data_IF_861141803403
#
_entry.id   IF_861141803403
#
_cell.length_a   1.000
_cell.length_b   1.000
_cell.length_c   1.000
_cell.angle_alpha   90.00
_cell.angle_beta   90.00
_cell.angle_gamma   90.00
#
_symmetry.space_group_name_H-M   'P 1'
#
loop_
_entity.id
_entity.type
_entity.pdbx_description
1 polymer ?
#
# COMPACT_ATOMS: atom_id res chain seq x y z
N UNK A 1 25.45 -31.04 -57.69
CA UNK A 1 24.29 -32.10 -56.49
C UNK A 1 23.75 -30.98 -55.86
N UNK A 2 23.73 -29.61 -55.74
CA UNK A 2 23.52 -28.49 -54.74
C UNK A 2 22.23 -28.37 -55.28
N UNK A 3 21.45 -28.66 -56.44
CA UNK A 3 19.80 -28.10 -56.58
C UNK A 3 19.04 -28.18 -56.46
N UNK A 4 19.13 -30.21 -56.28
CA UNK A 4 18.18 -31.22 -55.95
C UNK A 4 17.57 -30.55 -54.43
N UNK A 5 19.01 -29.85 -53.43
CA UNK A 5 18.88 -30.32 -52.35
C UNK A 5 18.01 -28.46 -51.69
N UNK A 6 18.74 -27.65 -52.47
CA UNK A 6 18.28 -26.13 -52.18
C UNK A 6 16.51 -26.43 -53.03
N UNK A 7 16.16 -27.15 -54.29
CA UNK A 7 14.94 -27.38 -54.25
C UNK A 7 13.80 -28.14 -53.32
N UNK A 8 14.76 -29.03 -52.66
CA UNK A 8 13.62 -29.69 -51.21
C UNK A 8 13.69 -28.36 -50.40
N UNK A 9 14.55 -27.71 -49.78
CA UNK A 9 14.36 -27.09 -48.59
C UNK A 9 13.32 -25.79 -48.98
N UNK A 10 13.26 -25.03 -50.26
CA UNK A 10 12.23 -24.48 -50.57
C UNK A 10 11.08 -25.05 -50.22
N UNK A 11 10.77 -26.57 -51.24
CA UNK A 11 9.54 -27.09 -50.49
C UNK A 11 9.30 -26.90 -49.36
N UNK A 12 10.13 -27.55 -48.43
CA UNK A 12 9.87 -27.82 -47.04
C UNK A 12 9.34 -26.12 -46.25
N UNK A 13 10.01 -25.13 -46.55
CA UNK A 13 9.91 -23.87 -45.76
C UNK A 13 8.47 -23.47 -46.62
N UNK A 14 8.32 -23.15 -47.56
CA UNK A 14 6.99 -23.36 -48.16
C UNK A 14 5.71 -23.86 -47.79
N UNK A 15 6.04 -24.96 -47.30
CA UNK A 15 4.87 -25.75 -46.66
C UNK A 15 4.81 -25.55 -44.73
N UNK A 16 6.00 -25.01 -44.08
CA UNK A 16 6.18 -24.46 -42.70
C UNK A 16 5.61 -23.22 -42.91
N UNK A 17 5.17 -21.98 -43.84
CA UNK A 17 4.75 -20.85 -44.03
C UNK A 17 3.30 -21.08 -44.50
N UNK A 18 2.69 -22.27 -45.13
CA UNK A 18 1.57 -22.49 -45.07
C UNK A 18 0.67 -22.50 -43.61
N UNK A 19 1.48 -24.04 -42.89
CA UNK A 19 1.45 -24.17 -41.74
C UNK A 19 0.71 -22.88 -41.44
N UNK A 20 1.85 -22.19 -40.98
CA UNK A 20 2.09 -21.17 -39.94
C UNK A 20 0.82 -20.25 -40.24
N UNK A 21 0.62 -19.93 -41.67
CA UNK A 21 -0.86 -18.99 -41.81
C UNK A 21 -2.04 -19.73 -41.61
N UNK A 22 -2.28 -21.25 -41.73
CA UNK A 22 -3.16 -22.15 -41.38
C UNK A 22 -3.46 -21.56 -39.96
N UNK A 23 -3.00 -21.96 -39.05
CA UNK A 23 -2.66 -21.15 -37.39
C UNK A 23 -3.15 -20.00 -37.31
N UNK A 24 -2.65 -18.89 -37.58
CA UNK A 24 -2.99 -17.53 -38.22
C UNK A 24 -4.35 -17.40 -38.34
N UNK A 25 -4.77 -18.04 -38.75
CA UNK A 25 -6.08 -17.74 -39.81
C UNK A 25 -7.22 -18.51 -38.46
N UNK A 26 -6.82 -19.63 -37.91
CA UNK A 26 -7.39 -20.14 -36.90
C UNK A 26 -6.95 -19.14 -35.18
N UNK A 27 -6.46 -18.24 -35.38
CA UNK A 27 -6.05 -17.32 -34.13
C UNK A 27 -4.86 -17.68 -33.40
N UNK A 28 -4.39 -18.88 -33.53
CA UNK A 28 -3.55 -19.71 -33.04
C UNK A 28 -1.82 -19.20 -33.30
N UNK A 29 -0.96 -19.32 -32.41
CA UNK A 29 0.78 -18.71 -32.34
C UNK A 29 0.93 -19.75 -33.89
N UNK A 30 1.86 -18.86 -34.78
CA UNK A 30 2.31 -19.58 -35.89
C UNK A 30 2.85 -20.81 -36.01
N UNK A 31 3.85 -21.04 -34.61
CA UNK A 31 4.40 -21.75 -34.32
C UNK A 31 4.87 -22.48 -32.60
N UNK A 32 4.75 -23.18 -32.45
CA UNK A 32 4.94 -23.68 -30.89
C UNK A 32 5.84 -23.19 -30.05
N UNK A 33 6.47 -22.88 -30.49
CA UNK A 33 7.84 -22.69 -30.15
C UNK A 33 7.69 -20.90 -29.61
N UNK A 34 6.67 -20.22 -30.60
CA UNK A 34 6.25 -18.89 -30.11
C UNK A 34 5.26 -19.13 -28.96
N UNK A 35 4.66 -20.02 -28.67
CA UNK A 35 3.55 -19.41 -27.64
C UNK A 35 4.40 -19.87 -26.72
N UNK A 36 5.55 -20.74 -26.76
CA UNK A 36 6.35 -20.78 -25.03
C UNK A 36 7.10 -19.54 -24.69
N UNK A 37 7.82 -18.80 -25.91
CA UNK A 37 8.31 -17.32 -25.93
C UNK A 37 7.45 -16.74 -25.33
N UNK A 38 6.09 -16.30 -25.55
CA UNK A 38 5.41 -15.63 -25.39
C UNK A 38 4.96 -16.05 -23.52
N UNK A 39 4.50 -17.15 -23.66
CA UNK A 39 4.68 -17.40 -22.09
C UNK A 39 5.67 -17.30 -21.45
N UNK A 40 6.99 -17.75 -21.60
CA UNK A 40 8.09 -16.78 -21.01
C UNK A 40 8.12 -15.58 -20.41
N UNK A 41 7.98 -14.36 -21.53
CA UNK A 41 7.59 -13.30 -21.35
C UNK A 41 6.53 -12.88 -20.59
N UNK A 42 5.41 -13.64 -21.02
CA UNK A 42 4.18 -13.36 -19.52
C UNK A 42 4.70 -13.42 -18.45
N UNK A 43 5.29 -14.77 -17.83
CA UNK A 43 5.91 -14.80 -16.72
C UNK A 43 7.10 -13.66 -15.98
N UNK A 44 8.01 -13.44 -17.01
CA UNK A 44 8.97 -12.29 -16.65
C UNK A 44 8.24 -11.26 -16.11
N UNK A 45 7.38 -10.96 -17.51
CA UNK A 45 6.35 -9.47 -17.09
C UNK A 45 5.55 -9.43 -15.69
N UNK A 46 5.04 -10.54 -15.10
CA UNK A 46 4.33 -10.83 -13.64
C UNK A 46 5.25 -10.51 -12.58
N UNK A 47 6.33 -10.70 -13.08
CA UNK A 47 7.77 -10.99 -12.16
C UNK A 47 8.10 -9.98 -11.76
N UNK A 48 8.36 -8.91 -12.71
CA UNK A 48 9.15 -7.39 -13.03
C UNK A 48 7.92 -6.83 -12.50
N UNK A 49 6.71 -7.09 -12.62
CA UNK A 49 5.74 -6.33 -12.01
C UNK A 49 5.50 -6.17 -10.70
N UNK A 50 5.47 -7.53 -10.27
CA UNK A 50 5.64 -8.14 -8.53
C UNK A 50 6.53 -7.05 -7.80
N UNK A 51 8.08 -7.25 -8.23
CA UNK A 51 9.38 -7.22 -7.63
C UNK A 51 9.19 -5.58 -7.54
N UNK A 52 8.60 -4.91 -8.90
CA UNK A 52 8.08 -3.07 -9.42
C UNK A 52 7.36 -2.76 -7.91
N UNK A 53 6.66 -3.50 -7.64
CA UNK A 53 5.08 -3.64 -6.40
C UNK A 53 5.66 -3.30 -4.94
N UNK A 54 6.75 -4.54 -4.89
CA UNK A 54 7.26 -4.47 -4.09
C UNK A 54 8.22 -3.62 -3.80
N UNK A 55 9.13 -3.28 -4.37
CA UNK A 55 10.24 -2.05 -4.26
C UNK A 55 9.88 -0.86 -3.97
N UNK A 56 8.60 -0.77 -4.75
CA UNK A 56 7.69 0.45 -4.04
C UNK A 56 6.75 0.77 -2.77
N UNK A 57 6.27 -0.57 -2.64
CA UNK A 57 5.69 -0.69 -0.59
C UNK A 57 7.18 -0.40 -0.17
N UNK A 58 8.00 -0.92 -0.09
CA UNK A 58 9.28 -0.67 0.70
C UNK A 58 9.77 0.67 0.92
N UNK A 59 9.84 1.19 -0.69
CA UNK A 59 10.33 2.80 -0.61
C UNK A 59 8.93 3.66 0.18
N UNK A 60 7.29 3.64 -0.09
CA UNK A 60 6.67 4.23 1.02
C UNK A 60 6.80 4.09 2.42
N UNK A 61 6.93 2.84 3.06
CA UNK A 61 7.52 1.92 4.13
C UNK A 61 8.93 2.52 4.62
N UNK A 62 9.45 3.16 4.19
CA UNK A 62 10.85 3.34 4.39
C UNK A 62 10.64 5.09 4.71
N UNK A 63 9.65 5.85 3.49
CA UNK A 63 8.81 6.86 3.73
C UNK A 63 8.16 7.53 4.92
N UNK A 64 7.42 6.35 5.54
CA UNK A 64 6.47 6.35 7.14
C UNK A 64 7.24 6.41 7.78
N UNK A 65 8.47 5.36 7.82
CA UNK A 65 9.63 5.38 8.75
C UNK A 65 10.52 6.20 9.19
N UNK A 66 11.01 7.17 8.30
CA UNK A 66 11.14 8.74 8.17
C UNK A 66 11.22 9.72 9.37
N UNK A 67 11.76 10.18 10.59
CA UNK A 67 11.16 10.71 11.09
C UNK A 67 11.65 12.20 10.39
N UNK A 68 11.11 13.41 11.14
CA UNK A 68 11.37 14.60 10.54
C UNK A 68 12.97 15.11 10.73
N UNK A 69 13.84 14.83 11.76
CA UNK A 69 15.03 14.93 11.99
C UNK A 69 15.73 13.90 11.06
N UNK A 70 15.13 13.01 9.79
CA UNK A 70 15.83 12.28 8.95
C UNK A 70 16.24 10.71 9.70
N UNK A 71 16.48 10.73 10.89
CA UNK A 71 16.37 9.42 11.17
C UNK A 71 15.51 8.53 11.13
N UNK A 72 15.78 6.98 10.90
CA UNK A 72 14.75 5.67 10.43
C UNK A 72 14.36 5.32 11.93
N UNK A 73 12.88 4.97 11.80
CA UNK A 73 12.44 4.18 13.06
C UNK A 73 11.49 2.93 12.63
N UNK A 74 11.55 1.93 13.72
CA UNK A 74 11.07 1.09 13.09
C UNK A 74 9.64 0.43 14.49
N UNK A 75 9.72 1.64 14.74
CA UNK A 75 8.25 1.83 16.06
C UNK A 75 6.63 2.01 15.03
N UNK A 76 5.95 1.57 15.09
CA UNK A 76 4.60 1.73 14.56
C UNK A 76 3.93 3.10 15.36
N UNK A 77 3.50 3.99 14.37
CA UNK A 77 2.83 5.28 14.97
C UNK A 77 1.44 5.28 15.70
N UNK A 78 0.94 5.42 16.54
CA UNK A 78 0.05 5.56 17.50
C UNK A 78 -1.05 6.14 16.82
N UNK A 79 -2.48 5.09 17.19
CA UNK A 79 -3.95 5.07 16.20
C UNK A 79 -4.18 6.37 16.16
N UNK A 80 -3.86 6.94 17.79
CA UNK A 80 -4.45 7.85 18.68
C UNK A 80 -3.00 9.15 19.21
N UNK A 81 -2.36 8.94 18.16
CA UNK A 81 -1.36 10.07 18.49
C UNK A 81 -1.93 11.32 18.36
N UNK A 82 -2.46 12.48 19.77
CA UNK A 82 -3.02 13.64 20.06
C UNK A 82 -2.35 14.61 19.14
N UNK A 83 -0.73 14.49 18.82
CA UNK A 83 -0.04 15.35 17.78
C UNK A 83 -0.24 15.19 16.61
N UNK A 84 -1.05 16.14 15.60
CA UNK A 84 -1.18 16.23 14.52
C UNK A 84 0.17 15.76 13.76
N UNK A 85 0.13 15.25 12.56
CA UNK A 85 0.82 14.54 11.84
C UNK A 85 1.02 16.10 10.76
N UNK A 86 1.81 17.12 11.75
CA UNK A 86 2.56 18.16 10.83
C UNK A 86 3.23 19.11 11.74
N UNK A 87 3.94 20.09 11.37
CA UNK A 87 5.21 20.92 12.00
C UNK A 87 4.42 22.03 13.13
N UNK A 88 2.36 22.06 12.93
CA UNK A 88 1.89 22.45 14.09
C UNK A 88 0.89 21.93 14.37
N UNK A 89 1.89 21.85 16.03
CA UNK A 89 0.99 21.21 17.23
C UNK A 89 -0.09 22.60 17.44
N UNK A 90 -1.01 22.37 18.26
CA UNK A 90 -2.18 23.33 18.71
C UNK A 90 -1.49 23.56 19.61
N UNK A 91 -1.22 25.07 19.67
CA UNK A 91 -0.86 26.32 20.82
C UNK A 91 -1.89 25.89 21.61
N UNK A 92 -1.57 25.39 22.89
CA UNK A 92 -2.49 25.46 23.96
C UNK A 92 -3.24 26.38 24.14
N UNK A 93 -4.72 26.20 24.02
CA UNK A 93 -5.95 27.46 23.31
C UNK A 93 -5.78 27.64 24.97
N UNK A 94 -5.41 28.89 25.75
CA UNK A 94 -5.93 29.47 27.27
C UNK A 94 -7.33 29.20 27.30
N UNK A 95 -7.91 28.53 28.66
CA UNK A 95 -9.31 28.05 28.98
C UNK A 95 -10.42 29.78 28.85
N UNK A 96 -9.70 30.37 28.52
CA UNK A 96 -10.39 31.96 28.19
C UNK A 96 -10.97 32.10 29.61
N UNK A 97 -12.18 32.83 30.08
CA UNK A 97 -12.72 33.21 31.49
C UNK A 97 -13.57 32.47 31.72
N UNK A 98 -13.97 31.09 31.08
CA UNK A 98 -14.21 29.79 31.58
C UNK A 98 -13.39 28.14 31.89
N UNK A 99 -12.15 29.18 32.71
CA UNK A 99 -11.10 28.36 33.02
C UNK A 99 -11.84 26.98 33.84
N UNK A 100 -11.41 25.39 33.72
CA UNK A 100 -11.85 24.56 34.53
C UNK A 100 -11.58 24.97 36.05
N UNK A 101 -12.76 25.21 36.64
CA UNK A 101 -12.57 25.95 37.97
C UNK A 101 -11.47 25.11 38.67
N UNK A 102 -10.45 26.23 39.27
CA UNK A 102 -9.39 25.73 40.12
C UNK A 102 -10.52 25.80 41.62
N UNK A 103 -10.41 24.52 42.02
CA UNK A 103 -11.28 24.18 43.59
C UNK A 103 -10.62 25.27 44.64
N UNK A 104 -11.87 25.81 45.34
CA UNK A 104 -11.58 27.28 46.58
C UNK A 104 -11.09 26.50 47.22
N UNK A 105 -9.90 26.76 48.12
CA UNK A 105 -9.51 26.27 49.11
C UNK A 105 -10.78 26.36 49.74
N UNK A 106 -11.06 25.12 51.13
CA UNK A 106 -11.94 24.59 51.83
C UNK A 106 -12.03 25.61 52.99
N UNK A 107 -12.73 26.86 52.36
CA UNK A 107 -13.05 27.76 53.64
C UNK A 107 -13.73 28.01 54.48
N UNK A 108 -13.30 28.96 55.84
CA UNK A 108 -14.26 28.29 56.88
C UNK A 108 -15.46 28.19 56.96
N UNK A 109 -16.58 28.97 55.92
CA UNK A 109 -18.13 29.10 55.50
C UNK A 109 -18.20 27.81 54.97
N UNK A 110 -17.49 26.49 54.69
CA UNK A 110 -17.84 24.77 54.36
C UNK A 110 -18.42 24.32 55.42
N UNK A 111 -17.69 24.86 56.66
CA UNK A 111 -18.32 24.19 57.98
C UNK A 111 -19.84 24.41 58.40
N UNK A 112 -20.35 25.50 57.51
CA UNK A 112 -21.76 25.65 58.03
C UNK A 112 -22.81 24.97 56.92
N UNK A 113 -22.33 24.55 55.50
CA UNK A 113 -22.73 23.60 54.60
C UNK A 113 -23.01 22.13 55.31
N UNK A 114 -24.40 22.08 55.29
CA UNK A 114 -25.14 20.48 55.58
C UNK A 114 -25.71 19.89 54.40
N UNK A 115 -24.62 18.84 54.67
CA UNK A 115 -24.71 17.33 53.42
C UNK A 115 -26.31 17.42 53.59
N UNK A 116 -27.07 16.98 52.22
CA UNK A 116 -28.18 16.81 52.14
C UNK A 116 -28.16 15.09 52.01
N UNK A 117 -29.08 14.83 52.77
CA UNK A 117 -29.66 13.20 52.96
C UNK A 117 -29.74 12.74 51.42
N UNK A 118 -29.12 11.90 51.44
CA UNK A 118 -29.42 10.86 49.88
C UNK A 118 -30.83 10.52 50.07
N UNK A 119 -31.69 10.52 48.87
CA UNK A 119 -32.82 9.85 49.30
C UNK A 119 -32.75 8.33 48.30
N UNK A 120 -33.05 7.07 49.17
CA UNK A 120 -32.92 6.07 48.60
C UNK A 120 -33.80 5.92 47.18
N UNK A 121 -32.91 5.30 46.33
CA UNK A 121 -33.01 5.20 45.12
C UNK A 121 -34.27 3.78 45.09
N UNK A 122 -35.71 4.02 44.72
CA UNK A 122 -36.20 3.04 44.16
C UNK A 122 -35.79 1.72 42.65
N UNK A 123 -35.34 1.00 43.40
CA UNK A 123 -34.98 -0.16 42.08
C UNK A 123 -36.23 -0.87 41.72
#
# INVERSE_FOLDING_TARGET
ACAMTLQREVKDQELHLDCCRRRLEEGLPPSPEMELEWQRILREERRRRADLQERARRIEEEEKNRLPNGAYTTAEPRPNAYIPQGDNLPLPRPYGALAPFKPSEAGSSMRHIRKPEPKPIEI
#
